data_IF_116205529717
#
_entry.id   IF_116205529717
#
_cell.length_a   1.000
_cell.length_b   1.000
_cell.length_c   1.000
_cell.angle_alpha   90.00
_cell.angle_beta   90.00
_cell.angle_gamma   90.00
#
_symmetry.space_group_name_H-M   'P 1'
#
loop_
_entity.id
_entity.type
_entity.pdbx_description
1 polymer ?
#
# COMPACT_ATOMS: atom_id res chain seq x y z
N UNK A 1 -11.88 21.40 -28.59
CA UNK A 1 -12.68 21.27 -27.07
C UNK A 1 -12.44 19.19 -27.18
N UNK A 2 -11.84 18.93 -26.62
CA UNK A 2 -11.25 17.85 -25.99
C UNK A 2 -12.78 17.02 -25.56
N UNK A 3 -13.75 16.01 -26.02
CA UNK A 3 -14.35 15.53 -24.89
C UNK A 3 -13.82 14.52 -24.66
N UNK A 4 -13.57 14.52 -23.27
CA UNK A 4 -13.18 13.34 -22.64
C UNK A 4 -14.62 12.05 -21.90
N UNK A 5 -14.30 11.07 -22.79
CA UNK A 5 -15.64 10.12 -22.31
C UNK A 5 -15.63 9.15 -21.49
N UNK A 6 -15.88 9.69 -20.43
CA UNK A 6 -15.58 8.50 -19.26
C UNK A 6 -16.58 7.25 -19.53
N UNK A 7 -16.09 6.07 -19.55
CA UNK A 7 -16.74 5.10 -19.66
C UNK A 7 -17.12 4.72 -18.02
N UNK A 8 -18.36 4.18 -17.72
CA UNK A 8 -18.31 3.59 -16.72
C UNK A 8 -19.23 2.13 -16.68
N UNK A 9 -19.03 1.83 -15.98
CA UNK A 9 -19.74 0.22 -15.61
C UNK A 9 -20.69 0.22 -14.26
N UNK A 10 -21.93 -0.23 -15.02
CA UNK A 10 -23.04 -0.35 -13.86
C UNK A 10 -22.93 -1.92 -13.27
N UNK A 11 -22.70 -1.89 -12.14
CA UNK A 11 -22.62 -3.14 -11.71
C UNK A 11 -23.60 -3.07 -10.64
N UNK A 12 -24.78 -4.05 -10.59
CA UNK A 12 -26.01 -4.33 -10.06
C UNK A 12 -25.78 -5.60 -8.74
N UNK A 13 -25.86 -4.78 -7.45
CA UNK A 13 -26.06 -5.69 -6.46
C UNK A 13 -27.39 -6.48 -5.72
N UNK A 14 -27.43 -7.42 -5.37
CA UNK A 14 -28.59 -8.08 -4.80
C UNK A 14 -29.29 -7.25 -3.65
N UNK A 15 -28.66 -6.35 -3.24
CA UNK A 15 -29.76 -5.07 -2.42
C UNK A 15 -29.94 -3.99 -3.27
N UNK A 16 -29.89 -3.58 -4.70
CA UNK A 16 -30.75 -2.39 -5.12
C UNK A 16 -30.03 -1.28 -5.08
N UNK A 17 -28.60 -1.40 -4.67
CA UNK A 17 -27.67 -0.03 -4.42
C UNK A 17 -26.97 0.35 -5.44
N UNK A 18 -27.21 1.24 -6.39
CA UNK A 18 -26.30 1.82 -7.49
C UNK A 18 -24.95 2.20 -6.96
N UNK A 19 -24.14 1.51 -7.50
CA UNK A 19 -22.62 2.21 -7.13
C UNK A 19 -21.61 2.47 -8.76
N UNK A 20 -21.49 3.93 -8.81
CA UNK A 20 -20.90 3.76 -10.34
C UNK A 20 -19.43 3.93 -9.60
N UNK A 21 -18.87 2.56 -10.50
CA UNK A 21 -17.08 2.68 -10.25
C UNK A 21 -16.82 2.69 -11.26
N UNK A 22 -15.81 3.55 -11.51
CA UNK A 22 -14.66 4.09 -12.81
C UNK A 22 -13.83 2.63 -13.15
N UNK A 23 -13.87 2.53 -14.74
CA UNK A 23 -13.45 1.28 -15.05
C UNK A 23 -11.46 0.74 -14.11
N UNK A 24 -11.07 1.97 -13.75
CA UNK A 24 -10.42 1.67 -13.17
C UNK A 24 -10.33 0.95 -11.90
N UNK A 25 -11.39 0.48 -11.28
CA UNK A 25 -11.67 0.40 -9.86
C UNK A 25 -12.28 -1.08 -10.22
N UNK A 26 -12.49 -1.40 -11.33
CA UNK A 26 -13.26 -2.53 -11.52
C UNK A 26 -12.19 -3.52 -11.97
N UNK A 27 -11.23 -3.30 -12.92
CA UNK A 27 -10.48 -4.09 -13.04
C UNK A 27 -9.73 -4.33 -12.15
N UNK A 28 -8.95 -3.23 -11.16
CA UNK A 28 -8.47 -3.85 -9.68
C UNK A 28 -9.41 -4.78 -9.38
N UNK A 29 -10.69 -4.38 -8.68
CA UNK A 29 -11.31 -5.64 -8.58
C UNK A 29 -11.73 -7.10 -9.09
N UNK A 30 -11.74 -7.19 -10.36
CA UNK A 30 -10.94 -8.28 -11.69
C UNK A 30 -9.85 -9.02 -11.21
N UNK A 31 -8.40 -8.01 -10.77
CA UNK A 31 -7.47 -8.77 -10.45
C UNK A 31 -7.30 -9.24 -8.78
N UNK A 32 -8.30 -8.92 -7.88
CA UNK A 32 -8.63 -9.57 -6.54
C UNK A 32 -9.00 -10.61 -6.49
N UNK A 33 -10.07 -10.81 -7.77
CA UNK A 33 -10.94 -12.26 -7.70
C UNK A 33 -10.12 -13.42 -7.03
N UNK A 34 -8.67 -13.49 -8.00
CA UNK A 34 -8.17 -15.18 -7.86
C UNK A 34 -7.65 -15.24 -6.88
N UNK A 35 -7.33 -14.14 -5.51
CA UNK A 35 -6.50 -14.18 -4.89
C UNK A 35 -8.09 -14.88 -3.29
N UNK A 36 -8.85 -15.29 -4.17
CA UNK A 36 -10.40 -15.78 -3.04
C UNK A 36 -10.28 -17.28 -3.53
N UNK A 37 -10.19 -17.83 -2.18
CA UNK A 37 -10.31 -19.11 -1.64
C UNK A 37 -12.07 -18.94 -2.19
N UNK A 38 -12.62 -19.88 -3.00
CA UNK A 38 -13.99 -19.86 -3.27
C UNK A 38 -15.33 -19.24 -2.18
N UNK A 39 -15.69 -17.76 -2.11
CA UNK A 39 -16.98 -17.48 -1.39
C UNK A 39 -17.14 -16.58 -1.67
N UNK A 40 -19.09 -16.64 -1.77
CA UNK A 40 -19.86 -15.87 -2.18
C UNK A 40 -19.92 -14.08 -1.92
N UNK A 41 -18.76 -13.79 -0.73
CA UNK A 41 -19.23 -12.85 0.16
C UNK A 41 -19.01 -11.49 -0.86
N UNK A 42 -19.77 -10.25 -0.62
CA UNK A 42 -19.44 -8.71 -1.71
C UNK A 42 -18.20 -8.53 -0.65
N UNK A 43 -17.68 -8.00 -2.42
CA UNK A 43 -15.68 -7.47 -2.21
C UNK A 43 -15.94 -6.31 -1.42
N UNK A 44 -16.54 -5.31 -1.28
CA UNK A 44 -16.27 -4.32 0.58
C UNK A 44 -16.22 -4.88 1.55
N UNK A 45 -16.67 -6.35 1.49
CA UNK A 45 -16.48 -7.00 3.24
C UNK A 45 -15.41 -7.82 3.00
N UNK A 46 -14.93 -8.44 2.21
CA UNK A 46 -13.87 -9.39 1.60
C UNK A 46 -12.55 -8.61 1.71
N UNK A 47 -12.58 -7.54 0.99
CA UNK A 47 -11.29 -6.86 1.29
C UNK A 47 -11.09 -6.11 2.14
N UNK A 48 -11.95 -5.90 2.92
CA UNK A 48 -11.54 -5.17 4.36
C UNK A 48 -11.17 -6.86 5.26
N UNK A 49 -11.30 -8.08 5.01
CA UNK A 49 -11.03 -9.20 6.09
C UNK A 49 -9.28 -9.47 6.03
N UNK A 50 -8.91 -9.38 4.64
CA UNK A 50 -7.55 -9.53 4.28
C UNK A 50 -6.58 -8.51 3.93
N UNK A 51 -7.24 -7.18 3.80
CA UNK A 51 -6.25 -5.84 3.34
C UNK A 51 -7.34 -4.86 3.95
N UNK A 52 -7.06 -5.04 5.94
CA UNK A 52 -7.78 -4.01 6.13
C UNK A 52 -7.92 -3.01 5.42
N UNK A 53 -9.27 -2.81 4.88
CA UNK A 53 -9.27 -1.09 3.90
C UNK A 53 -9.95 -0.33 4.73
N UNK A 54 -9.42 0.84 4.99
CA UNK A 54 -10.41 1.94 5.70
C UNK A 54 -11.40 2.78 5.21
N UNK A 55 -10.93 3.02 4.22
CA UNK A 55 -11.79 4.13 3.18
C UNK A 55 -11.49 3.61 1.67
N UNK A 56 -12.77 3.51 1.26
CA UNK A 56 -12.77 2.94 -0.47
C UNK A 56 -13.95 3.78 -0.97
N UNK A 57 -13.31 4.93 -2.00
CA UNK A 57 -14.62 5.67 -2.85
C UNK A 57 -13.80 6.52 -3.71
N UNK A 58 -14.09 7.06 -4.89
CA UNK A 58 -14.14 7.93 -5.56
C UNK A 58 -12.29 7.49 -6.08
N UNK A 59 -11.39 8.68 -5.90
CA UNK A 59 -9.91 8.85 -5.82
C UNK A 59 -9.28 8.27 -4.90
N UNK A 60 -9.90 7.94 -3.68
CA UNK A 60 -9.14 7.96 -2.40
C UNK A 60 -8.97 6.25 -2.05
N UNK A 61 -8.06 6.03 -1.63
CA UNK A 61 -7.60 4.44 -0.97
C UNK A 61 -6.82 4.65 0.19
N UNK A 62 -7.45 3.65 1.64
CA UNK A 62 -6.72 4.04 2.90
C UNK A 62 -6.70 2.40 2.80
N UNK A 63 -5.31 2.06 3.18
CA UNK A 63 -4.82 0.66 3.56
C UNK A 63 -4.50 0.14 4.94
N UNK A 64 -5.29 -0.24 6.19
CA UNK A 64 -4.73 -0.53 7.61
C UNK A 64 -3.66 -0.93 7.61
N UNK A 65 -2.45 -0.49 8.33
CA UNK A 65 -1.54 -1.01 8.24
C UNK A 65 -2.23 -2.47 9.47
N UNK A 66 -1.74 -3.73 8.84
CA UNK A 66 -2.43 -4.61 10.63
C UNK A 66 -1.45 -5.35 11.20
N UNK A 67 -0.35 -4.64 11.55
CA UNK A 67 1.35 -4.65 12.01
C UNK A 67 0.76 -3.88 12.72
N UNK A 68 0.62 -4.21 14.56
CA UNK A 68 0.66 -3.50 15.57
C UNK A 68 1.96 -3.94 15.80
N UNK A 69 2.48 -3.58 17.57
CA UNK A 69 3.52 -3.95 17.98
C UNK A 69 2.91 -5.05 18.81
N UNK A 70 1.75 -5.60 19.12
CA UNK A 70 0.78 -6.40 20.06
C UNK A 70 0.78 -7.20 18.85
N UNK A 71 0.64 -7.11 17.77
CA UNK A 71 0.29 -8.25 16.45
C UNK A 71 1.87 -8.88 15.81
N UNK A 72 2.92 -8.09 16.28
CA UNK A 72 3.86 -8.97 15.70
C UNK A 72 5.18 -9.17 17.09
N UNK A 73 4.25 -8.91 18.74
CA UNK A 73 5.32 -8.77 19.69
C UNK A 73 6.75 -8.62 19.36
N UNK A 74 7.07 -7.53 18.48
CA UNK A 74 8.39 -6.70 18.19
C UNK A 74 8.38 -5.62 19.30
N UNK A 75 9.69 -5.72 19.59
CA UNK A 75 10.01 -4.27 20.65
C UNK A 75 10.82 -4.13 19.71
N UNK A 76 10.24 -2.63 19.63
CA UNK A 76 10.59 -1.63 18.37
C UNK A 76 12.60 -1.23 18.65
N UNK A 77 13.07 -1.62 17.92
CA UNK A 77 14.56 -0.85 17.64
C UNK A 77 14.21 0.66 17.94
N UNK A 78 14.67 0.95 19.43
CA UNK A 78 14.26 2.52 20.27
C UNK A 78 15.19 3.80 19.72
N UNK A 79 15.76 3.75 18.35
CA UNK A 79 16.72 4.77 18.07
C UNK A 79 16.35 5.32 16.54
N UNK A 80 16.69 6.86 16.85
CA UNK A 80 16.10 7.47 15.35
C UNK A 80 16.46 6.69 13.97
N UNK A 81 15.50 6.94 13.30
CA UNK A 81 16.10 6.81 11.94
C UNK A 81 15.86 7.89 11.07
N UNK A 82 16.81 8.03 9.73
CA UNK A 82 16.68 8.92 8.61
C UNK A 82 15.08 9.03 8.38
N UNK A 83 13.89 8.13 8.62
CA UNK A 83 12.36 8.24 8.21
C UNK A 83 12.14 9.01 9.11
N UNK A 84 12.43 9.61 10.89
CA UNK A 84 12.09 10.45 11.33
C UNK A 84 11.97 11.97 11.19
N UNK A 85 13.09 12.31 10.19
CA UNK A 85 13.55 13.34 9.77
C UNK A 85 12.59 13.79 8.89
N UNK A 86 12.14 12.64 7.66
CA UNK A 86 11.23 13.26 6.69
C UNK A 86 9.85 12.44 6.96
N UNK A 87 9.64 12.24 8.07
CA UNK A 87 7.79 12.35 8.73
C UNK A 87 7.17 13.95 8.62
N UNK A 88 6.13 13.57 7.67
CA UNK A 88 5.05 14.65 7.51
C UNK A 88 5.87 15.47 6.03
N UNK A 89 7.49 15.04 5.71
CA UNK A 89 7.91 15.86 4.64
C UNK A 89 6.87 15.17 2.70
N UNK A 90 6.78 16.13 2.20
CA UNK A 90 6.12 15.22 1.01
C UNK A 90 6.95 16.03 -0.52
N UNK A 91 7.51 15.06 -1.03
CA UNK A 91 8.13 15.25 -2.27
C UNK A 91 7.63 15.07 -3.55
N UNK A 92 7.83 16.09 -4.25
CA UNK A 92 6.76 16.37 -5.34
C UNK A 92 7.54 15.60 -6.49
N UNK A 93 9.01 15.08 -6.95
CA UNK A 93 9.47 14.37 -8.26
C UNK A 93 9.26 13.35 -7.64
N UNK A 94 8.28 12.78 -7.03
CA UNK A 94 8.50 10.99 -6.60
C UNK A 94 8.31 10.22 -8.05
N UNK A 95 8.95 8.88 -7.58
CA UNK A 95 8.87 8.04 -8.59
C UNK A 95 8.31 6.56 -8.32
N UNK A 96 7.75 6.08 -8.88
CA UNK A 96 7.06 4.92 -8.26
C UNK A 96 7.26 3.76 -9.23
N UNK A 97 7.88 2.68 -8.95
CA UNK A 97 7.64 1.07 -9.96
C UNK A 97 6.94 0.44 -9.05
N UNK A 98 6.89 -0.76 -9.28
CA UNK A 98 6.18 -1.80 -8.88
C UNK A 98 7.47 -3.37 -8.70
N UNK A 99 7.57 -4.21 -7.57
CA UNK A 99 7.58 -5.53 -7.93
C UNK A 99 7.05 -6.51 -7.53
N UNK A 100 7.32 -7.69 -8.43
CA UNK A 100 6.53 -8.79 -8.43
C UNK A 100 6.45 -9.32 -6.96
N UNK A 101 4.86 -9.30 -6.36
CA UNK A 101 4.85 -9.90 -4.89
C UNK A 101 5.69 -11.24 -4.96
N UNK A 102 6.37 -11.42 -3.81
CA UNK A 102 7.03 -12.52 -3.10
C UNK A 102 6.88 -12.37 -1.45
N UNK A 103 6.44 -13.63 -0.70
CA UNK A 103 6.27 -14.06 0.20
C UNK A 103 6.45 -13.15 1.49
N UNK A 104 6.53 -11.49 1.52
CA UNK A 104 6.63 -10.79 2.56
C UNK A 104 8.08 -9.98 2.42
N UNK A 105 7.75 -8.50 2.60
CA UNK A 105 9.05 -7.61 2.25
C UNK A 105 9.14 -8.07 4.05
N UNK A 106 10.30 -6.62 4.26
CA UNK A 106 11.15 -6.39 5.39
C UNK A 106 10.39 -6.33 6.47
N UNK A 107 8.68 -5.83 6.04
CA UNK A 107 7.92 -5.38 7.54
C UNK A 107 6.79 -6.28 7.24
N UNK A 108 6.21 -7.00 5.91
CA UNK A 108 5.20 -7.61 6.00
C UNK A 108 4.28 -7.08 4.48
N UNK A 109 2.87 -6.77 5.13
CA UNK A 109 1.83 -7.05 4.37
C UNK A 109 1.77 -6.92 2.83
N UNK A 110 0.40 -7.89 1.67
CA UNK A 110 0.10 -7.29 0.49
C UNK A 110 -0.67 -6.12 0.54
N UNK A 111 -0.20 -5.35 -0.45
CA UNK A 111 -0.68 -3.67 -0.96
C UNK A 111 -0.36 -2.89 0.32
N UNK A 112 0.96 -2.64 -0.35
CA UNK A 112 2.39 -2.22 0.32
C UNK A 112 3.02 -1.52 -0.19
N UNK A 113 4.23 -0.66 0.78
CA UNK A 113 5.14 0.18 -0.03
C UNK A 113 6.58 -0.15 -0.23
N UNK A 114 7.82 -0.48 -0.56
CA UNK A 114 9.23 -0.55 -0.43
C UNK A 114 9.75 0.87 -0.75
N UNK A 115 10.07 1.18 0.69
CA UNK A 115 10.72 2.47 0.84
C UNK A 115 12.17 2.29 0.65
N UNK A 116 12.87 3.67 0.54
CA UNK A 116 14.32 3.19 0.27
C UNK A 116 15.30 2.71 1.64
N UNK A 117 16.20 2.03 1.23
CA UNK A 117 16.96 1.54 2.56
C UNK A 117 17.82 2.22 3.21
N UNK A 118 17.27 3.59 3.00
CA UNK A 118 18.15 4.77 3.53
C UNK A 118 17.69 5.60 4.69
N UNK A 119 16.37 4.81 4.57
CA UNK A 119 15.19 5.55 5.76
C UNK A 119 15.19 4.25 6.49
N UNK A 120 16.02 2.84 6.83
CA UNK A 120 15.70 2.32 7.70
C UNK A 120 17.03 2.33 8.37
N UNK A 121 17.23 2.40 9.87
CA UNK A 121 18.22 2.30 10.85
C UNK A 121 18.75 1.16 10.18
N UNK A 122 20.55 1.10 9.78
CA UNK A 122 21.01 -0.17 9.81
C UNK A 122 21.55 -1.11 10.59
N UNK A 123 21.17 -0.45 11.76
CA UNK A 123 21.07 -1.33 13.32
C UNK A 123 20.59 -2.04 13.84
N UNK A 124 19.20 -1.56 13.36
CA UNK A 124 17.70 -2.47 13.48
C UNK A 124 18.03 -4.06 13.49
N UNK A 125 17.77 -4.72 14.39
CA UNK A 125 17.72 -6.02 13.98
C UNK A 125 17.15 -6.85 13.29
N UNK A 126 16.92 -7.85 13.26
CA UNK A 126 16.04 -8.47 12.54
C UNK A 126 15.50 -9.32 13.55
N UNK A 127 14.38 -9.52 14.33
CA UNK A 127 13.68 -10.69 15.07
C UNK A 127 12.62 -11.44 14.37
N UNK A 128 12.23 -12.63 14.97
CA UNK A 128 11.28 -13.25 15.06
C UNK A 128 10.20 -12.74 15.79
N UNK A 129 9.24 -12.74 14.42
CA UNK A 129 7.37 -12.42 15.21
C UNK A 129 6.81 -13.45 15.38
N UNK A 130 5.99 -13.06 16.30
CA UNK A 130 5.26 -13.76 17.02
C UNK A 130 3.51 -14.28 16.14
N UNK A 131 3.85 -14.03 14.72
CA UNK A 131 2.63 -13.95 13.57
C UNK A 131 2.67 -15.73 13.18
N UNK A 132 1.71 -15.87 12.57
CA UNK A 132 1.77 -17.19 12.16
C UNK A 132 3.08 -17.70 11.24
N UNK A 133 3.42 -18.83 11.19
CA UNK A 133 5.07 -18.99 10.38
C UNK A 133 6.17 -18.44 10.50
N UNK A 134 6.29 -17.49 12.31
CA UNK A 134 7.04 -17.08 12.60
C UNK A 134 8.13 -15.87 11.61
N UNK A 135 7.90 -15.70 10.64
CA UNK A 135 8.39 -14.57 9.83
C UNK A 135 9.55 -13.71 10.87
N UNK A 136 10.52 -13.50 10.45
CA UNK A 136 11.33 -12.89 10.73
C UNK A 136 11.38 -11.36 9.54
N UNK A 137 11.22 -10.13 10.66
CA UNK A 137 10.95 -9.16 10.65
C UNK A 137 11.92 -8.09 11.00
N UNK A 138 12.14 -7.11 10.35
CA UNK A 138 13.30 -5.93 10.77
C UNK A 138 12.44 -5.16 12.26
N UNK A 139 13.25 -5.02 13.13
CA UNK A 139 12.50 -4.12 14.58
C UNK A 139 12.79 -2.90 14.48
N UNK A 140 13.00 -2.48 13.14
CA UNK A 140 13.23 -0.74 12.80
C UNK A 140 11.61 -0.07 13.23
N UNK A 141 11.84 1.40 13.29
CA UNK A 141 10.90 1.70 13.67
C UNK A 141 9.68 1.93 11.90
N UNK A 142 10.46 2.17 11.33
CA UNK A 142 9.86 2.55 9.06
C UNK A 142 8.67 0.99 9.32
N UNK A 143 8.57 -0.11 10.47
CA UNK A 143 8.17 -1.43 9.90
C UNK A 143 7.24 -1.51 10.75
N UNK A 144 6.90 -0.56 11.49
CA UNK A 144 5.72 -0.04 12.76
C UNK A 144 5.15 1.02 12.76
N UNK A 145 3.88 1.19 12.19
CA UNK A 145 2.41 2.03 12.16
C UNK A 145 3.19 3.62 11.35
N UNK A 146 3.59 3.05 10.37
CA UNK A 146 3.84 4.16 9.32
C UNK A 146 3.40 3.40 7.87
N UNK A 147 3.04 4.20 7.28
CA UNK A 147 2.38 4.57 5.60
C UNK A 147 3.28 5.58 5.05
N UNK A 148 2.74 5.77 4.10
CA UNK A 148 2.73 6.51 2.67
C UNK A 148 1.64 6.62 2.08
N UNK A 149 1.52 8.30 2.11
CA UNK A 149 0.62 8.27 1.10
C UNK A 149 1.03 9.04 -0.31
N UNK A 150 0.78 8.45 -0.95
CA UNK A 150 0.97 8.79 -2.44
C UNK A 150 -0.28 9.68 -3.10
N UNK A 151 0.32 10.46 -4.35
CA UNK A 151 -0.84 11.40 -5.01
C UNK A 151 -0.31 11.15 -6.28
N UNK A 152 -1.20 10.96 -7.20
CA UNK A 152 -0.65 10.64 -9.02
C UNK A 152 -2.10 10.60 -9.36
N UNK A 153 -1.71 11.58 -11.00
CA UNK A 153 -2.81 11.10 -11.49
C UNK A 153 -4.06 11.78 -10.84
N UNK A 154 -4.56 12.57 -10.26
CA UNK A 154 -5.72 12.98 -9.31
C UNK A 154 -6.25 11.65 -8.62
N UNK A 155 -5.18 10.69 -7.95
CA UNK A 155 -5.46 9.47 -7.22
C UNK A 155 -5.12 10.28 -6.28
N UNK A 156 -5.42 9.59 -4.96
CA UNK A 156 -4.27 9.24 -3.43
C UNK A 156 -4.51 7.72 -3.07
N UNK A 157 -3.62 7.35 -2.61
CA UNK A 157 -3.90 5.82 -1.73
C UNK A 157 -2.67 6.31 -0.84
N UNK A 158 -2.87 5.72 0.30
CA UNK A 158 -2.46 5.76 1.54
C UNK A 158 -2.04 3.95 1.94
N UNK A 159 -0.83 3.88 1.87
CA UNK A 159 -0.34 2.33 2.41
C UNK A 159 0.51 2.25 3.27
N UNK A 160 0.60 0.78 3.96
CA UNK A 160 1.49 0.76 4.70
C UNK A 160 3.46 0.40 4.59
N UNK A 161 3.96 0.62 5.02
CA UNK A 161 5.76 1.17 4.26
C UNK A 161 6.02 -0.72 5.02
N UNK A 162 6.53 -1.47 4.18
CA UNK A 162 6.24 -2.89 4.32
C UNK A 162 7.66 -3.66 3.75
N UNK A 163 8.52 -3.13 3.22
CA UNK A 163 9.44 -3.61 2.40
C UNK A 163 10.41 -2.50 2.87
N UNK A 164 11.85 -2.96 2.16
CA UNK A 164 12.63 -1.85 1.89
C UNK A 164 13.38 -2.43 0.57
N UNK A 165 13.49 -1.16 -0.09
CA UNK A 165 13.94 -0.86 -1.82
C UNK A 165 15.68 -0.80 -1.89
N UNK A 166 15.89 -1.77 -1.95
CA UNK A 166 17.73 -1.45 -2.03
C UNK A 166 18.06 -0.85 -3.37
N UNK A 167 18.78 0.27 -3.49
CA UNK A 167 19.17 0.93 -4.73
C UNK A 167 18.09 2.16 -4.99
N UNK A 168 16.67 2.41 -4.49
CA UNK A 168 15.39 3.29 -4.47
C UNK A 168 16.08 4.82 -3.83
N UNK A 169 16.13 6.24 -4.23
CA UNK A 169 16.62 6.91 -3.68
C UNK A 169 15.30 7.34 -3.14
N UNK A 170 15.76 7.95 -1.95
CA UNK A 170 14.52 8.66 -0.83
C UNK A 170 12.87 9.08 -1.02
N UNK A 171 13.15 9.52 -2.66
CA UNK A 171 11.81 9.90 -2.92
C UNK A 171 11.18 9.07 -4.08
N UNK A 172 11.54 7.74 -4.12
CA UNK A 172 11.51 6.28 -4.88
C UNK A 172 10.51 5.44 -4.00
N UNK A 173 9.56 4.83 -4.13
CA UNK A 173 8.78 3.56 -3.87
C UNK A 173 8.45 2.79 -4.84
N UNK A 174 8.88 1.80 -4.20
CA UNK A 174 8.39 0.27 -5.17
C UNK A 174 7.10 -0.28 -4.55
N UNK A 175 6.52 -0.27 -5.09
CA UNK A 175 4.83 -0.59 -5.08
C UNK A 175 4.48 -1.78 -5.29
N UNK A 176 3.74 -2.71 -4.27
CA UNK A 176 3.21 -4.12 -4.76
C UNK A 176 2.16 -3.76 -5.94
N UNK A 177 2.08 -4.44 -6.84
CA UNK A 177 1.33 -4.44 -8.15
C UNK A 177 -0.04 -4.09 -7.80
N UNK A 178 -0.77 -4.79 -6.92
CA UNK A 178 -2.18 -4.35 -6.44
C UNK A 178 -1.92 -2.52 -6.53
N UNK A 179 -0.96 -1.88 -5.08
CA UNK A 179 -0.97 -0.68 -5.16
C UNK A 179 -0.80 0.60 -5.97
N UNK A 180 0.11 -0.33 -7.42
CA UNK A 180 0.42 0.28 -8.50
C UNK A 180 -0.92 0.31 -9.08
N UNK A 181 -1.60 -0.64 -9.56
CA UNK A 181 -2.83 -0.62 -10.42
C UNK A 181 -3.98 0.29 -10.00
N UNK A 182 -4.09 0.67 -8.69
CA UNK A 182 -5.01 1.08 -7.76
C UNK A 182 -4.92 2.96 -8.70
N UNK A 183 -3.42 3.41 -8.04
CA UNK A 183 -2.42 4.58 -9.25
C UNK A 183 -2.98 4.36 -11.16
N UNK A 184 -2.37 3.97 -11.99
CA UNK A 184 -2.49 3.18 -12.86
C UNK A 184 -2.57 1.58 -13.48
N UNK A 185 -3.84 1.72 -13.77
CA UNK A 185 -4.08 0.28 -14.47
C UNK A 185 -3.40 -0.37 -15.54
N UNK A 186 -2.48 0.45 -15.83
CA UNK A 186 -1.55 -0.09 -17.07
C UNK A 186 0.10 -0.24 -16.16
N UNK A 187 -0.14 -1.48 -15.52
CA UNK A 187 1.31 -1.72 -14.60
C UNK A 187 2.40 -2.14 -15.26
N UNK A 188 2.20 -2.35 -16.91
CA UNK A 188 3.17 -2.70 -17.69
C UNK A 188 4.04 -1.77 -18.01
N UNK A 189 3.37 -0.04 -17.75
CA UNK A 189 4.28 0.81 -17.56
C UNK A 189 5.72 0.86 -16.90
N UNK A 190 5.60 -0.29 -16.16
CA UNK A 190 6.66 -0.19 -14.98
C UNK A 190 7.34 0.99 -14.20
N UNK A 191 7.19 1.83 -14.41
CA UNK A 191 7.48 3.24 -13.58
C UNK A 191 6.80 4.54 -14.04
N UNK A 192 6.26 5.51 -13.07
CA UNK A 192 6.10 6.43 -13.15
C UNK A 192 6.40 7.61 -12.48
N UNK A 193 6.51 8.45 -13.04
CA UNK A 193 7.37 9.64 -12.49
C UNK A 193 6.16 10.82 -11.87
N UNK A 194 6.62 11.90 -11.01
CA UNK A 194 6.04 12.76 -10.58
C UNK A 194 4.82 12.68 -9.78
N UNK A 195 5.02 11.72 -9.41
CA UNK A 195 3.83 11.55 -8.03
C UNK A 195 3.96 12.62 -6.57
N UNK A 196 3.34 13.32 -5.76
CA UNK A 196 3.17 13.65 -4.70
C UNK A 196 3.50 12.29 -3.63
N UNK A 197 4.76 12.40 -2.60
CA UNK A 197 5.03 11.48 -1.98
C UNK A 197 5.34 11.98 -1.06
N UNK A 198 4.50 11.19 0.67
CA UNK A 198 4.09 11.96 1.71
C UNK A 198 4.42 10.78 2.77
N UNK A 199 5.39 10.76 3.82
CA UNK A 199 5.60 9.89 4.89
C UNK A 199 5.19 10.55 5.88
N UNK A 200 4.38 9.04 6.23
CA UNK A 200 3.52 9.69 7.86
C UNK A 200 3.24 8.71 8.62
N UNK A 201 2.67 8.87 9.79
CA UNK A 201 2.19 7.65 10.56
C UNK A 201 1.07 6.97 10.02
N UNK A 202 0.38 5.93 10.09
CA UNK A 202 -0.75 5.21 9.76
C UNK A 202 -1.99 6.26 10.07
N UNK A 203 -3.11 6.22 9.81
CA UNK A 203 -4.45 6.80 9.93
C UNK A 203 -4.97 5.89 10.94
N UNK A 204 -5.57 5.81 11.67
CA UNK A 204 -6.56 5.05 12.38
C UNK A 204 -5.97 3.81 13.29
N UNK A 205 -4.72 3.72 13.61
CA UNK A 205 -4.00 2.55 14.31
C UNK A 205 -4.07 3.56 15.87
#
# INVERSE_FOLDING_TARGET
MLAFLFIFTLSISSTGTFSILPLSSQAWLDYLKPLRGQDSTPIENVVGHFVGIDKFGGNELVVKQLLTTKDTCIKMFDQQSDFDWILNYQFNNGILTHYKTGDGGACGPIMSAAASTELFNPKAPWVESCRPGKPWMNSDRICINKCVKIQYNGKTVTVPITNSCPGCPRNHLDLSIPTFMWLEPNWRLGRLFNASITFMTCPGM
#
